data_IF_328087422033
#
_entry.id   IF_328087422033
#
_cell.length_a   1.000
_cell.length_b   1.000
_cell.length_c   1.000
_cell.angle_alpha   90.00
_cell.angle_beta   90.00
_cell.angle_gamma   90.00
#
_symmetry.space_group_name_H-M   'P 1'
#
loop_
_entity.id
_entity.type
_entity.pdbx_description
1 polymer ?
#
# COMPACT_ATOMS: atom_id res chain seq x y z
N UNK A 1 17.03 28.95 10.50
CA UNK A 1 15.95 29.37 10.84
C UNK A 1 15.32 28.46 11.97
N UNK A 2 14.69 29.60 12.17
CA UNK A 2 13.43 29.26 13.45
C UNK A 2 12.17 28.67 12.65
N UNK A 3 11.40 27.49 11.89
CA UNK A 3 9.89 27.13 11.87
C UNK A 3 9.15 27.79 12.61
N UNK A 4 7.98 28.53 12.22
CA UNK A 4 7.16 28.77 12.95
C UNK A 4 6.44 27.27 13.59
N UNK A 5 6.03 27.63 15.12
CA UNK A 5 5.57 26.48 15.35
C UNK A 5 4.13 26.10 14.86
N UNK A 6 3.26 27.00 14.56
CA UNK A 6 1.65 27.32 13.54
C UNK A 6 1.68 26.34 12.09
N UNK A 7 3.10 26.75 11.58
CA UNK A 7 2.95 26.42 10.21
C UNK A 7 3.32 24.95 10.25
N UNK A 8 4.13 24.16 11.45
CA UNK A 8 4.18 22.89 11.54
C UNK A 8 3.18 22.07 12.37
N UNK A 9 2.37 22.53 12.97
CA UNK A 9 1.14 22.18 13.39
C UNK A 9 0.23 22.50 12.06
N UNK A 10 -0.21 23.41 11.07
CA UNK A 10 -0.73 23.18 10.40
C UNK A 10 -0.56 22.08 9.45
N UNK A 11 0.56 21.60 9.07
CA UNK A 11 1.25 20.47 8.14
C UNK A 11 0.79 19.52 8.76
N UNK A 12 1.05 19.21 9.99
CA UNK A 12 0.93 17.91 10.40
C UNK A 12 -0.64 17.54 10.74
N UNK A 13 -1.76 18.80 10.99
CA UNK A 13 -3.18 18.42 11.04
C UNK A 13 -3.20 18.04 9.54
N UNK A 14 -2.41 18.77 8.51
CA UNK A 14 -2.79 18.27 6.88
C UNK A 14 -2.53 16.92 6.80
N UNK A 15 -0.97 16.51 7.44
CA UNK A 15 -0.74 15.13 7.36
C UNK A 15 -1.78 14.01 7.30
N UNK A 16 -2.33 14.40 9.02
CA UNK A 16 -3.17 13.40 9.29
C UNK A 16 -4.44 12.99 8.57
N UNK A 17 -4.82 14.63 8.55
CA UNK A 17 -6.48 14.50 7.85
C UNK A 17 -6.31 14.22 5.89
N UNK A 18 -4.92 14.45 5.54
CA UNK A 18 -4.42 13.73 4.16
C UNK A 18 -4.51 11.98 4.13
N UNK A 19 -4.08 11.21 5.17
CA UNK A 19 -3.74 9.70 5.73
C UNK A 19 -4.85 9.14 5.98
N UNK A 20 -6.28 10.03 6.90
CA UNK A 20 -7.48 9.79 6.78
C UNK A 20 -8.25 9.76 5.41
N UNK A 21 -8.08 10.81 4.49
CA UNK A 21 -8.79 10.56 3.50
C UNK A 21 -8.48 9.54 2.16
N UNK A 22 -6.89 9.41 2.36
CA UNK A 22 -6.25 8.62 1.64
C UNK A 22 -6.65 7.18 2.03
N UNK A 23 -7.29 6.77 3.43
CA UNK A 23 -7.50 5.96 3.71
C UNK A 23 -9.15 5.34 2.97
N UNK A 24 -10.03 6.34 3.25
CA UNK A 24 -11.11 6.23 2.85
C UNK A 24 -11.24 6.28 1.47
N UNK A 25 -10.17 6.64 0.83
CA UNK A 25 -10.56 6.01 -0.71
C UNK A 25 -10.30 5.19 -0.93
N UNK A 26 -9.04 4.68 -0.37
CA UNK A 26 -9.03 3.20 -0.77
C UNK A 26 -9.38 2.27 -0.07
N UNK A 27 -10.50 2.53 1.02
CA UNK A 27 -11.41 1.72 1.20
C UNK A 27 -13.03 1.30 0.45
N UNK A 28 -13.30 2.87 -0.68
CA UNK A 28 -14.10 2.65 -1.21
C UNK A 28 -13.79 1.92 -2.77
N UNK A 29 -12.35 2.26 -2.99
CA UNK A 29 -11.78 1.72 -4.41
C UNK A 29 -11.94 0.41 -4.21
N UNK A 30 -10.97 -0.36 -3.41
CA UNK A 30 -10.81 -1.77 -3.02
C UNK A 30 -11.88 -2.80 -2.27
N UNK A 31 -12.44 -2.31 -1.41
CA UNK A 31 -13.70 -2.50 -0.31
C UNK A 31 -13.04 -4.27 0.40
N UNK A 32 -11.40 -4.67 0.09
CA UNK A 32 -11.08 -5.47 0.34
C UNK A 32 -9.82 -5.00 0.55
N UNK A 33 -8.61 -6.05 1.55
CA UNK A 33 -7.55 -6.13 1.52
C UNK A 33 -7.11 -6.50 -0.02
N UNK A 34 -5.95 -6.16 -0.91
CA UNK A 34 -5.57 -6.47 -2.19
C UNK A 34 -5.30 -7.57 -2.63
N UNK A 35 -4.14 -8.03 -1.42
CA UNK A 35 -3.73 -9.52 -1.47
C UNK A 35 -4.16 -10.88 -0.37
N UNK A 36 -4.99 -10.13 0.19
CA UNK A 36 -5.96 -11.74 1.11
C UNK A 36 -7.30 -11.50 0.68
N UNK A 37 -7.30 -10.81 0.17
CA UNK A 37 -9.77 -10.36 0.45
C UNK A 37 -10.04 -10.35 1.57
N UNK A 38 -9.36 -10.18 2.40
CA UNK A 38 -9.75 -9.56 3.94
C UNK A 38 -10.82 -8.63 3.78
N UNK A 39 -12.06 -8.91 4.25
CA UNK A 39 -12.82 -7.66 3.91
C UNK A 39 -13.22 -6.78 5.46
N UNK A 40 -12.87 -7.02 6.90
CA UNK A 40 -12.70 -6.55 7.61
C UNK A 40 -11.95 -5.19 7.89
N UNK A 41 -12.77 -4.19 7.71
CA UNK A 41 -11.95 -2.72 7.66
C UNK A 41 -11.43 -2.47 8.93
N UNK A 42 -11.34 -2.79 9.65
CA UNK A 42 -11.06 -2.25 11.26
C UNK A 42 -9.32 -3.16 11.00
N UNK A 43 -9.07 -4.45 10.33
CA UNK A 43 -7.58 -4.81 9.88
C UNK A 43 -7.09 -4.24 8.97
N UNK A 44 -7.69 -3.58 7.86
CA UNK A 44 -7.43 -3.39 6.75
C UNK A 44 -6.26 -1.84 7.01
N UNK A 45 -5.38 -1.38 6.24
CA UNK A 45 -4.21 -0.44 6.55
C UNK A 45 -4.51 0.32 5.33
N UNK A 46 -4.07 1.38 4.91
CA UNK A 46 -4.19 2.30 3.68
C UNK A 46 -1.95 2.48 3.37
N UNK A 47 -1.82 1.28 2.73
CA UNK A 47 -0.44 0.75 2.28
C UNK A 47 -0.26 2.27 0.91
N UNK A 48 1.18 3.21 1.09
CA UNK A 48 1.53 3.31 -0.09
C UNK A 48 2.71 2.12 -0.46
N UNK A 49 2.82 2.64 -2.10
CA UNK A 49 3.47 1.55 -2.46
C UNK A 49 4.19 2.59 -2.44
N UNK A 50 4.62 3.47 -3.35
CA UNK A 50 6.20 5.03 -3.03
C UNK A 50 5.65 5.31 -1.94
N UNK A 51 7.06 5.97 -1.00
CA UNK A 51 7.11 7.12 -0.14
C UNK A 51 5.79 8.35 -0.81
N UNK A 52 5.70 8.62 0.75
CA UNK A 52 4.65 10.69 0.41
C UNK A 52 5.91 11.60 0.01
N UNK A 53 5.96 11.82 -1.61
CA UNK A 53 7.02 13.11 -2.15
C UNK A 53 6.45 14.56 -1.82
N UNK A 54 4.80 14.30 -1.64
CA UNK A 54 4.29 15.35 -2.21
C UNK A 54 2.69 15.08 -2.37
N UNK A 55 2.25 16.19 -2.55
CA UNK A 55 0.37 15.97 -2.83
C UNK A 55 0.58 14.80 -4.37
N UNK A 56 1.33 15.47 -4.99
CA UNK A 56 1.14 14.15 -6.74
C UNK A 56 1.18 12.84 -6.25
N UNK A 57 1.52 12.66 -4.99
CA UNK A 57 1.97 11.16 -4.14
C UNK A 57 0.77 10.56 -3.68
N UNK A 58 0.22 11.70 -3.29
CA UNK A 58 -0.48 10.86 -2.69
C UNK A 58 -2.68 10.66 -3.15
N UNK A 59 -2.23 10.06 -4.41
CA UNK A 59 -3.29 9.91 -5.25
C UNK A 59 -3.77 8.21 -5.03
N UNK A 60 -4.62 7.63 -5.08
CA UNK A 60 -5.10 5.93 -4.96
C UNK A 60 -4.52 4.94 -5.70
N UNK A 61 -3.85 5.31 -6.82
CA UNK A 61 -3.62 4.58 -7.54
C UNK A 61 -2.02 4.56 -6.79
N UNK A 62 -1.17 5.66 -6.17
CA UNK A 62 -0.89 5.25 -5.41
C UNK A 62 -0.50 4.43 -4.09
N UNK A 63 -1.66 3.45 -4.31
CA UNK A 63 -2.06 3.14 -3.03
C UNK A 63 -2.54 1.35 -3.23
N UNK A 64 -2.66 0.70 -1.54
CA UNK A 64 -2.93 -0.44 -1.99
C UNK A 64 -3.97 -0.52 -0.58
N UNK A 65 -4.89 -1.53 -0.43
CA UNK A 65 -5.56 -1.47 0.75
C UNK A 65 -5.03 -3.23 1.43
N UNK A 66 -4.56 -3.08 2.59
CA UNK A 66 -3.59 -3.96 3.01
C UNK A 66 -4.08 -4.79 4.60
N UNK A 67 -3.86 -5.73 4.50
CA UNK A 67 -4.40 -6.04 6.10
C UNK A 67 -3.06 -5.84 6.98
N UNK A 68 -2.96 -5.54 7.65
CA UNK A 68 -2.06 -4.72 8.75
C UNK A 68 -0.72 -5.52 8.73
N UNK A 69 -0.42 -6.89 8.74
CA UNK A 69 0.43 -7.84 9.01
C UNK A 69 1.35 -7.94 7.34
N UNK A 70 0.53 -7.96 6.06
CA UNK A 70 0.71 -7.62 4.70
C UNK A 70 1.31 -6.43 4.98
N UNK A 71 0.78 -5.35 5.39
CA UNK A 71 1.10 -3.70 5.29
C UNK A 71 2.51 -4.05 5.43
N UNK A 72 2.72 -4.21 7.07
CA UNK A 72 4.26 -4.59 8.04
C UNK A 72 5.26 -4.94 6.57
N UNK A 73 4.90 -6.34 6.15
CA UNK A 73 5.40 -7.11 5.03
C UNK A 73 5.50 -6.43 3.59
N UNK A 74 5.41 -5.54 3.56
CA UNK A 74 5.07 -4.89 2.40
C UNK A 74 6.22 -3.84 2.38
N UNK A 75 5.71 -3.01 3.49
CA UNK A 75 6.93 -1.92 3.67
C UNK A 75 8.66 -2.85 4.30
N UNK A 76 8.07 -3.98 4.90
CA UNK A 76 10.01 -4.04 4.66
C UNK A 76 10.35 -4.87 3.46
N UNK A 77 9.74 -4.97 2.33
CA UNK A 77 10.16 -5.55 1.24
C UNK A 77 10.31 -7.21 1.06
N UNK A 78 8.98 -7.49 2.01
CA UNK A 78 8.89 -9.19 2.17
C UNK A 78 8.02 -9.61 1.56
N UNK A 79 7.04 -8.56 0.77
CA UNK A 79 5.68 -8.73 -0.08
C UNK A 79 5.98 -7.57 -1.49
N UNK A 80 5.62 -8.04 -2.69
CA UNK A 80 6.08 -7.35 -3.27
C UNK A 80 4.53 -7.45 -4.24
N UNK A 81 4.15 -7.31 -5.19
CA UNK A 81 3.28 -7.05 -6.40
C UNK A 81 4.18 -6.60 -8.25
N UNK A 82 4.11 -8.09 -8.85
CA UNK A 82 4.54 -8.16 -10.14
C UNK A 82 4.22 -6.87 -11.37
N UNK A 83 4.31 -6.06 -11.68
CA UNK A 83 3.94 -4.54 -12.08
C UNK A 83 3.27 -4.96 -13.63
N UNK A 84 2.99 -6.16 -13.62
CA UNK A 84 3.19 -6.49 -15.47
C UNK A 84 1.37 -7.66 -15.25
N UNK A 85 2.17 -8.50 -14.20
CA UNK A 85 0.99 -9.63 -14.01
C UNK A 85 -0.38 -9.44 -12.81
N UNK A 86 0.03 -8.16 -11.75
CA UNK A 86 -0.55 -8.30 -10.75
C UNK A 86 -0.42 -9.24 -10.07
N UNK A 87 0.48 -9.81 -10.03
CA UNK A 87 0.41 -11.46 -8.91
C UNK A 87 1.19 -10.59 -8.01
N UNK A 88 0.97 -11.31 -6.57
CA UNK A 88 1.40 -11.02 -5.14
C UNK A 88 3.57 -12.14 -5.57
N UNK A 89 3.64 -10.94 -5.02
CA UNK A 89 5.53 -11.72 -5.10
C UNK A 89 5.88 -11.57 -2.92
N UNK A 90 6.57 -12.87 -2.80
CA UNK A 90 6.84 -13.30 -1.55
C UNK A 90 8.56 -13.53 -1.87
N UNK A 91 9.20 -12.66 -0.64
CA UNK A 91 10.77 -13.11 -0.53
C UNK A 91 10.91 -14.40 -0.03
N UNK A 92 11.88 -14.82 -0.13
CA UNK A 92 12.74 -16.31 0.32
C UNK A 92 12.24 -16.46 1.81
N UNK A 93 12.34 -15.38 2.68
CA UNK A 93 12.96 -15.63 3.96
C UNK A 93 11.39 -15.48 4.05
N UNK A 94 10.18 -15.83 3.93
CA UNK A 94 9.32 -16.33 4.27
C UNK A 94 8.90 -17.36 3.16
N UNK A 95 9.84 -18.18 2.77
CA UNK A 95 9.71 -19.67 2.42
C UNK A 95 9.32 -21.06 3.80
N UNK A 96 8.36 -21.75 3.46
CA UNK A 96 8.20 -22.43 4.74
C UNK A 96 6.72 -21.98 5.83
N UNK A 97 6.12 -20.80 5.74
CA UNK A 97 5.72 -19.67 6.52
C UNK A 97 4.23 -19.69 5.87
N UNK A 98 3.00 -19.06 7.18
CA UNK A 98 2.05 -18.88 6.65
C UNK A 98 1.48 -17.87 5.04
N UNK A 99 2.59 -16.87 4.73
CA UNK A 99 2.66 -16.26 3.64
C UNK A 99 3.39 -16.58 2.20
N UNK A 100 4.28 -17.69 2.51
CA UNK A 100 4.16 -18.50 0.86
C UNK A 100 2.90 -18.46 0.21
N UNK A 101 1.95 -19.21 1.08
CA UNK A 101 0.79 -19.20 0.18
C UNK A 101 0.19 -17.89 -0.69
N UNK A 102 0.70 -16.67 -0.31
CA UNK A 102 0.35 -15.72 -1.36
C UNK A 102 1.16 -15.70 -2.87
N UNK A 103 2.40 -16.35 -3.00
CA UNK A 103 3.13 -16.28 -3.99
C UNK A 103 2.16 -16.57 -4.96
N UNK A 104 2.45 -15.56 -6.34
CA UNK A 104 1.80 -16.21 -7.28
C UNK A 104 0.31 -15.54 -7.27
N UNK A 105 -0.58 -15.03 -6.00
CA UNK A 105 -1.91 -15.10 -6.19
C UNK A 105 -1.83 -13.63 -6.70
N UNK A 106 -3.31 -13.47 -7.83
CA UNK A 106 -3.56 -12.53 -8.47
C UNK A 106 -3.73 -11.61 -7.17
N UNK A 107 -3.60 -10.00 -7.32
CA UNK A 107 -4.65 -9.46 -6.62
C UNK A 107 -5.94 -8.84 -6.81
N UNK A 108 -6.32 -9.04 -5.68
CA UNK A 108 -8.00 -8.46 -5.51
C UNK A 108 -8.41 -7.05 -5.92
N UNK A 109 -8.18 -6.83 -6.91
CA UNK A 109 -8.26 -5.34 -7.65
C UNK A 109 -9.96 -5.41 -8.76
N UNK A 110 -10.14 -6.58 -9.34
CA UNK A 110 -11.59 -6.85 -10.28
C UNK A 110 -12.15 -6.00 -9.97
N UNK A 111 -12.84 -6.13 -8.72
CA UNK A 111 -14.02 -4.55 -8.31
C UNK A 111 -13.68 -3.04 -8.31
N UNK A 112 -12.37 -2.86 -8.07
CA UNK A 112 -11.70 -1.76 -7.59
C UNK A 112 -11.61 -0.54 -8.58
N UNK A 113 -12.49 0.50 -8.64
CA UNK A 113 -13.00 1.80 -9.13
C UNK A 113 -11.29 2.59 -9.55
N UNK A 114 -10.05 1.80 -8.80
CA UNK A 114 -8.52 2.51 -9.58
C UNK A 114 -8.04 1.66 -9.23
N UNK A 115 -6.98 1.48 -10.25
CA UNK A 115 -5.66 0.41 -10.32
C UNK A 115 -4.61 0.72 -9.92
N UNK A 116 -3.56 0.14 -9.08
CA UNK A 116 -2.53 0.65 -8.74
C UNK A 116 -1.69 0.87 -9.87
N UNK A 117 -1.05 1.89 -9.76
CA UNK A 117 0.50 2.05 -10.69
C UNK A 117 1.52 1.34 -10.66
N UNK A 118 1.27 1.12 -12.16
CA UNK A 118 2.40 0.08 -12.79
C UNK A 118 3.83 0.34 -12.83
N UNK A 119 4.36 1.81 -12.52
CA UNK A 119 5.16 2.49 -11.92
C UNK A 119 6.35 2.62 -10.74
N UNK A 120 5.23 2.34 -9.70
CA UNK A 120 5.00 2.55 -8.35
C UNK A 120 5.46 1.46 -8.00
N UNK A 121 4.86 0.03 -8.69
CA UNK A 121 5.17 -1.13 -7.94
C UNK A 121 6.61 -1.59 -8.84
N UNK A 122 6.89 -0.93 -9.65
CA UNK A 122 7.44 -1.42 -10.32
C UNK A 122 9.53 -0.81 -9.39
N UNK A 123 8.69 0.15 -9.35
CA UNK A 123 9.69 1.14 -8.22
C UNK A 123 9.97 0.47 -6.68
N UNK A 124 8.99 -0.21 -6.33
CA UNK A 124 8.80 -0.70 -4.91
C UNK A 124 9.07 -2.25 -5.18
N UNK A 125 9.27 -2.96 -6.12
CA UNK A 125 9.70 -4.50 -6.61
C UNK A 125 11.53 -4.36 -6.88
N UNK A 126 11.76 -3.14 -6.85
CA UNK A 126 13.20 -2.51 -7.49
C UNK A 126 13.85 -2.44 -5.72
N UNK A 127 12.64 -2.28 -4.99
CA UNK A 127 13.05 -1.78 -3.33
C UNK A 127 13.13 -3.02 -3.08
N UNK A 128 12.03 -3.98 -2.93
CA UNK A 128 11.99 -5.00 -2.41
C UNK A 128 13.23 -6.31 -2.64
N UNK A 129 14.45 -6.12 -4.11
CA UNK A 129 14.55 -7.10 -4.90
C UNK A 129 13.68 -8.41 -4.81
N UNK A 130 12.43 -8.33 -5.68
CA UNK A 130 11.93 -9.48 -6.07
C UNK A 130 11.58 -9.06 -7.64
#
# INVERSE_FOLDING_TARGET
MIEDGRERVAREIAIRRGQAGFRNQLLEAYGCCAMSGCTVASALEAAHIVPYQGPGTNHPSNGLLLRADLHTLFDLGLLSVDSETLQVLVAPDLDGTEYEALRGQPLHVDHASVSPSREALRLHRSFANL
#
